data_IF_957664175602
#
_entry.id   IF_957664175602
#
_cell.length_a   1.000
_cell.length_b   1.000
_cell.length_c   1.000
_cell.angle_alpha   90.00
_cell.angle_beta   90.00
_cell.angle_gamma   90.00
#
_symmetry.space_group_name_H-M   'P 1'
#
loop_
_entity.id
_entity.type
_entity.pdbx_description
1 polymer ?
#
# COMPACT_ATOMS: atom_id res chain seq x y z
N UNK A 1 -26.31 9.63 11.54
CA UNK A 1 -25.80 8.94 10.68
C UNK A 1 -24.23 8.50 11.18
N UNK A 2 -24.76 7.18 11.15
CA UNK A 2 -23.18 6.28 11.77
C UNK A 2 -22.16 6.59 10.69
N UNK A 3 -21.23 7.18 10.74
CA UNK A 3 -19.61 7.33 10.06
C UNK A 3 -19.35 5.77 9.88
N UNK A 4 -19.11 5.06 8.83
CA UNK A 4 -18.71 3.53 9.34
C UNK A 4 -16.91 3.87 9.55
N UNK A 5 -16.60 2.99 10.55
CA UNK A 5 -15.60 3.29 11.31
C UNK A 5 -14.55 2.47 10.36
N UNK A 6 -13.54 2.93 9.57
CA UNK A 6 -12.53 2.05 8.91
C UNK A 6 -11.45 1.29 9.35
N UNK A 7 -11.30 0.07 8.84
CA UNK A 7 -11.01 -0.92 9.45
C UNK A 7 -9.37 -1.21 8.97
N UNK A 8 -8.72 -1.75 10.56
CA UNK A 8 -7.20 -1.31 10.20
C UNK A 8 -6.65 -2.84 10.38
N UNK A 9 -5.48 -2.99 9.57
CA UNK A 9 -4.49 -4.37 9.93
C UNK A 9 -5.43 -5.75 9.33
N UNK A 10 -4.96 -5.43 7.67
CA UNK A 10 -5.36 -7.24 7.00
C UNK A 10 -4.49 -8.06 7.85
N UNK A 11 -4.42 -9.19 8.01
CA UNK A 11 -3.62 -10.46 8.37
C UNK A 11 -2.64 -10.64 7.64
N UNK A 12 -1.81 -9.88 7.53
CA UNK A 12 -0.46 -9.95 6.20
C UNK A 12 0.27 -10.75 6.92
N UNK A 13 0.58 -11.42 7.96
CA UNK A 13 1.46 -12.52 8.05
C UNK A 13 0.80 -13.78 7.38
N UNK A 14 -0.50 -13.94 7.82
CA UNK A 14 -1.40 -14.92 7.89
C UNK A 14 -1.41 -15.35 6.06
N UNK A 15 -1.57 -14.39 5.67
CA UNK A 15 -1.93 -14.35 3.96
C UNK A 15 -0.33 -14.61 3.21
N UNK A 16 0.33 -14.20 3.42
CA UNK A 16 2.11 -14.48 3.79
C UNK A 16 2.22 -15.98 3.70
N UNK A 17 1.72 -16.65 5.33
CA UNK A 17 2.22 -17.57 5.50
C UNK A 17 1.11 -19.13 5.02
N UNK A 18 -0.18 -18.67 3.68
CA UNK A 18 -0.92 -19.74 3.45
C UNK A 18 -0.73 -19.51 1.98
N UNK A 19 0.17 -18.89 1.66
CA UNK A 19 1.39 -18.84 0.37
C UNK A 19 2.79 -19.93 0.77
N UNK A 20 2.83 -20.47 1.37
CA UNK A 20 3.75 -21.62 1.82
C UNK A 20 4.60 -22.33 0.84
N UNK A 21 5.62 -22.99 0.59
CA UNK A 21 5.94 -24.01 -0.37
C UNK A 21 5.98 -23.35 -1.78
N UNK A 22 5.53 -22.30 -2.10
CA UNK A 22 5.74 -21.65 -3.31
C UNK A 22 7.35 -20.66 -3.65
N UNK A 23 7.65 -20.39 -5.20
CA UNK A 23 8.61 -19.52 -4.77
C UNK A 23 8.62 -18.09 -4.70
N UNK A 24 9.49 -17.61 -4.39
CA UNK A 24 9.56 -15.86 -3.51
C UNK A 24 8.25 -15.12 -4.64
N UNK A 25 8.95 -15.02 -6.23
CA UNK A 25 7.97 -14.43 -6.96
C UNK A 25 6.32 -14.73 -7.17
N UNK A 26 6.33 -16.40 -6.68
CA UNK A 26 4.73 -16.96 -6.87
C UNK A 26 4.22 -16.57 -5.53
N UNK A 27 4.68 -16.34 -3.97
CA UNK A 27 3.96 -15.86 -3.43
C UNK A 27 4.33 -14.58 -3.38
N UNK A 28 4.68 -13.61 -3.62
CA UNK A 28 4.66 -11.90 -4.06
C UNK A 28 3.36 -11.77 -4.63
N UNK A 29 3.03 -12.54 -5.87
CA UNK A 29 2.17 -12.66 -6.96
C UNK A 29 1.20 -12.79 -5.95
N UNK A 30 0.63 -13.81 -5.98
CA UNK A 30 -0.68 -14.39 -4.69
C UNK A 30 -0.45 -13.28 -3.75
N UNK A 31 0.36 -12.88 -2.74
CA UNK A 31 0.07 -11.75 -1.68
C UNK A 31 -0.26 -10.36 -2.45
N UNK A 32 0.04 -9.95 -3.58
CA UNK A 32 -0.21 -8.89 -4.62
C UNK A 32 -1.34 -9.11 -4.53
N UNK A 33 -2.15 -10.06 -5.16
CA UNK A 33 -3.56 -10.26 -5.69
C UNK A 33 -4.45 -10.59 -4.82
N UNK A 34 -4.28 -11.42 -3.36
CA UNK A 34 -4.87 -10.99 -2.15
C UNK A 34 -5.58 -9.16 -1.27
N UNK A 35 -4.02 -8.89 -1.48
CA UNK A 35 -4.12 -7.82 -0.78
C UNK A 35 -4.77 -6.90 -1.89
N UNK A 36 -4.85 -6.61 -2.96
CA UNK A 36 -5.52 -6.06 -4.05
C UNK A 36 -6.99 -5.92 -3.84
N UNK A 37 -7.64 -6.69 -3.72
CA UNK A 37 -8.79 -7.14 -3.53
C UNK A 37 -9.47 -6.98 -2.51
N UNK A 38 -8.68 -7.10 -0.88
CA UNK A 38 -8.72 -6.45 0.05
C UNK A 38 -9.06 -4.88 0.86
N UNK A 39 -7.80 -4.63 -0.28
CA UNK A 39 -7.45 -3.15 -0.03
C UNK A 39 -8.58 -2.12 -0.57
N UNK A 40 -9.06 -3.21 -1.84
CA UNK A 40 -10.13 -1.99 -2.32
C UNK A 40 -11.53 -2.21 -2.02
N UNK A 41 -11.81 -3.60 -1.17
CA UNK A 41 -13.13 -3.72 -0.56
C UNK A 41 -12.64 -2.96 0.99
N UNK A 42 -11.47 -2.65 1.72
CA UNK A 42 -11.40 -1.90 2.79
C UNK A 42 -11.28 -0.34 2.24
N UNK A 43 -10.84 0.14 1.17
CA UNK A 43 -10.98 1.32 0.46
C UNK A 43 -12.66 1.82 0.49
N UNK A 44 -13.54 1.23 -0.46
CA UNK A 44 -15.10 1.59 -0.53
C UNK A 44 -15.92 1.52 0.72
N UNK A 45 -15.09 0.62 1.83
CA UNK A 45 -15.85 0.80 3.58
C UNK A 45 -15.45 2.51 3.57
N UNK A 46 -14.17 3.11 3.41
CA UNK A 46 -14.02 4.40 3.71
C UNK A 46 -14.38 5.38 3.29
N UNK A 47 -14.57 5.38 1.93
CA UNK A 47 -15.37 6.66 1.72
C UNK A 47 -16.53 6.51 0.94
N UNK A 48 -17.42 7.63 1.40
CA UNK A 48 -18.60 7.68 0.90
C UNK A 48 -19.40 7.94 -0.61
N UNK A 49 -18.45 8.36 -1.78
CA UNK A 49 -18.50 8.14 -2.78
C UNK A 49 -17.48 7.37 -3.77
N UNK A 50 -17.71 6.58 -4.74
CA UNK A 50 -16.63 6.06 -5.96
C UNK A 50 -16.38 6.61 -7.36
N UNK A 51 -15.51 6.49 -7.64
CA UNK A 51 -15.36 6.64 -8.93
C UNK A 51 -14.71 5.47 -9.71
N UNK A 52 -14.12 5.12 -10.93
CA UNK A 52 -13.59 3.98 -11.63
C UNK A 52 -12.05 4.26 -11.10
N UNK A 53 -11.46 2.76 -10.83
CA UNK A 53 -10.41 2.62 -11.16
C UNK A 53 -9.33 2.30 -12.00
N UNK A 54 -8.27 2.41 -11.78
CA UNK A 54 -7.29 3.30 -12.97
C UNK A 54 -6.05 2.48 -11.98
N UNK A 55 -5.22 1.59 -12.26
CA UNK A 55 -3.78 0.93 -12.13
C UNK A 55 -3.12 1.54 -12.67
N UNK A 56 -1.82 1.99 -12.42
CA UNK A 56 -0.72 2.79 -12.75
C UNK A 56 0.22 1.99 -12.41
N UNK A 57 1.35 1.65 -13.53
CA UNK A 57 2.42 0.68 -13.17
C UNK A 57 3.71 1.57 -13.38
N UNK A 58 4.80 1.39 -12.60
CA UNK A 58 6.11 2.56 -12.69
C UNK A 58 7.42 1.76 -12.34
N UNK A 59 7.74 0.38 -13.16
CA UNK A 59 9.01 -0.17 -12.27
C UNK A 59 8.07 -1.24 -11.57
N UNK A 60 8.94 -1.61 -10.73
CA UNK A 60 8.37 -2.46 -9.55
C UNK A 60 7.11 -1.74 -8.64
N UNK A 61 6.40 -0.86 -9.36
CA UNK A 61 5.25 -0.21 -8.16
C UNK A 61 4.63 -0.13 -9.14
N UNK A 62 3.08 -0.07 -8.16
CA UNK A 62 1.89 -0.02 -8.91
C UNK A 62 1.07 0.72 -7.36
N UNK A 63 0.29 1.86 -8.42
CA UNK A 63 -0.36 2.30 -7.90
C UNK A 63 -2.21 2.38 -8.17
N UNK A 64 -2.78 2.02 -7.29
CA UNK A 64 -4.64 1.63 -7.57
C UNK A 64 -4.69 3.21 -7.25
N UNK A 65 -5.65 4.08 -8.30
CA UNK A 65 -6.42 5.05 -8.24
C UNK A 65 -7.90 5.17 -8.52
N UNK A 66 -8.59 6.02 -7.37
CA UNK A 66 -9.68 6.22 -7.71
C UNK A 66 -9.95 7.48 -8.41
N UNK A 67 -10.18 7.55 -9.62
CA UNK A 67 -10.60 8.54 -10.15
C UNK A 67 -11.76 9.14 -10.50
N UNK A 68 -12.37 10.60 -10.07
CA UNK A 68 -13.49 11.14 -10.27
C UNK A 68 -13.81 11.68 -12.11
N UNK A 69 -14.90 11.72 -12.79
CA UNK A 69 -15.05 11.85 -14.25
C UNK A 69 -14.79 13.10 -14.86
N UNK A 70 -14.38 13.82 -15.82
CA UNK A 70 -13.52 14.32 -16.60
C UNK A 70 -14.39 15.80 -16.66
N UNK A 71 -15.37 15.71 -16.11
CA UNK A 71 -16.43 16.84 -15.78
C UNK A 71 -15.74 18.07 -14.46
N UNK A 72 -15.93 19.88 -15.24
CA UNK A 72 -15.17 20.18 -15.05
C UNK A 72 -15.00 20.56 -13.02
N UNK A 73 -15.77 20.25 -12.10
CA UNK A 73 -15.81 20.15 -11.39
C UNK A 73 -14.87 19.37 -10.53
N UNK A 74 -12.88 19.57 -10.06
CA UNK A 74 -11.90 19.41 -10.07
C UNK A 74 -11.95 18.08 -8.46
N UNK A 75 -12.63 17.15 -8.86
CA UNK A 75 -12.39 16.44 -7.54
C UNK A 75 -11.29 15.31 -7.90
N UNK A 76 -9.70 15.73 -7.61
CA UNK A 76 -8.73 14.79 -7.73
C UNK A 76 -8.61 13.55 -7.49
N UNK A 77 -7.98 12.69 -7.75
CA UNK A 77 -7.89 11.28 -7.85
C UNK A 77 -7.33 11.12 -6.64
N UNK A 78 -8.31 10.21 -5.94
CA UNK A 78 -7.55 9.05 -4.43
C UNK A 78 -6.44 8.09 -5.15
N UNK A 79 -5.79 7.88 -4.35
CA UNK A 79 -4.98 6.45 -4.14
C UNK A 79 -5.59 5.76 -3.29
N UNK A 80 -5.79 4.56 -3.97
CA UNK A 80 -6.42 3.56 -3.31
C UNK A 80 -5.66 2.64 -2.35
N UNK A 81 -4.41 2.15 -3.14
CA UNK A 81 -2.94 1.80 -2.59
C UNK A 81 -1.65 1.79 -3.55
N UNK A 82 -0.81 1.76 -2.82
CA UNK A 82 0.54 2.59 -3.54
C UNK A 82 1.24 0.65 -3.12
N UNK A 83 1.90 0.14 -3.69
CA UNK A 83 2.69 -1.38 -3.62
C UNK A 83 4.24 -1.29 -4.83
N UNK A 84 5.14 -1.94 -4.42
CA UNK A 84 6.28 -1.90 -4.80
C UNK A 84 7.03 -3.13 -4.47
N UNK A 85 8.02 -3.51 -4.80
CA UNK A 85 9.61 -3.90 -4.35
C UNK A 85 10.90 -3.14 -4.22
N UNK A 86 11.14 -2.89 -2.87
CA UNK A 86 12.20 -1.44 -3.42
C UNK A 86 13.06 -1.89 -3.98
N UNK A 87 13.72 -0.44 -4.75
CA UNK A 87 14.58 -0.83 -6.02
C UNK A 87 15.49 0.92 -5.60
N UNK A 88 16.49 0.38 -4.61
CA UNK A 88 16.94 1.68 -4.15
C UNK A 88 17.96 2.43 -5.28
N UNK A 89 17.21 3.77 -5.51
CA UNK A 89 17.70 4.54 -6.38
C UNK A 89 18.85 5.71 -5.57
N UNK A 90 20.03 5.74 -5.84
CA UNK A 90 21.38 6.49 -5.16
C UNK A 90 21.20 7.86 -5.76
N UNK A 91 20.59 7.91 -7.14
CA UNK A 91 20.48 9.21 -8.06
C UNK A 91 19.25 10.11 -7.43
N UNK A 92 18.06 9.29 -6.53
CA UNK A 92 17.45 9.87 -6.18
C UNK A 92 17.80 11.20 -5.64
N UNK A 93 17.62 12.52 -5.72
CA UNK A 93 17.54 13.91 -5.60
C UNK A 93 16.34 14.30 -5.35
N UNK A 94 15.45 14.71 -4.11
CA UNK A 94 14.08 15.67 -4.18
C UNK A 94 14.49 16.39 -5.37
N UNK A 95 12.89 16.29 -6.13
CA UNK A 95 13.14 17.03 -7.40
C UNK A 95 12.98 18.74 -6.49
N UNK A 96 13.78 19.76 -6.36
CA UNK A 96 13.66 21.10 -6.15
C UNK A 96 12.40 21.87 -7.33
N UNK A 97 11.25 21.91 -6.72
CA UNK A 97 10.03 22.66 -7.77
C UNK A 97 9.31 21.83 -8.74
N UNK A 98 9.20 20.78 -7.97
CA UNK A 98 8.07 20.12 -8.89
C UNK A 98 6.28 20.42 -9.13
N UNK A 99 5.69 20.66 -9.84
CA UNK A 99 4.43 20.98 -9.66
C UNK A 99 3.46 19.86 -8.72
N UNK A 100 2.58 20.35 -8.18
CA UNK A 100 1.95 19.25 -7.03
C UNK A 100 0.75 19.20 -7.75
N UNK A 101 -0.09 17.85 -7.17
CA UNK A 101 -1.17 17.55 -7.35
C UNK A 101 -2.23 19.22 -6.86
N UNK A 102 -3.15 18.87 -7.66
CA UNK A 102 -3.84 20.39 -6.93
C UNK A 102 -4.50 20.72 -5.62
N UNK A 103 -4.15 19.84 -5.04
CA UNK A 103 -4.58 19.76 -3.52
C UNK A 103 -3.35 20.25 -2.68
N UNK A 104 -2.23 20.01 -3.12
CA UNK A 104 -1.13 20.81 -2.71
C UNK A 104 -1.12 22.26 -3.03
N UNK A 105 -2.21 22.72 -4.02
CA UNK A 105 -2.15 23.90 -4.16
C UNK A 105 -3.22 25.02 -3.35
N UNK A 106 -4.30 24.44 -2.83
CA UNK A 106 -5.06 24.72 -1.91
C UNK A 106 -4.37 24.97 -0.59
N UNK A 107 -3.43 23.90 -0.79
CA UNK A 107 -2.00 24.10 0.72
C UNK A 107 -1.37 25.22 0.92
N UNK A 108 -1.77 26.11 -0.32
CA UNK A 108 -0.83 27.77 -0.12
C UNK A 108 0.67 27.81 0.64
N UNK A 109 1.36 28.37 -0.43
CA UNK A 109 2.42 29.53 -0.71
C UNK A 109 2.35 29.94 1.24
N UNK A 110 3.47 28.95 1.46
CA UNK A 110 4.79 29.40 2.72
C UNK A 110 5.53 27.98 3.52
N UNK A 111 6.51 28.32 3.42
CA UNK A 111 7.17 26.72 3.86
C UNK A 111 6.90 26.84 5.76
N UNK A 112 6.73 28.00 6.28
CA UNK A 112 6.32 28.21 8.14
C UNK A 112 5.24 27.76 8.37
N UNK A 113 4.04 28.27 7.43
CA UNK A 113 2.23 28.05 8.18
C UNK A 113 1.92 26.66 8.06
N UNK A 114 1.88 25.77 7.38
CA UNK A 114 1.58 24.76 6.72
C UNK A 114 2.67 23.56 7.90
N UNK A 115 1.79 22.64 7.93
CA UNK A 115 2.23 21.53 8.95
C UNK A 115 2.09 20.19 8.40
N UNK A 116 2.53 20.09 7.00
CA UNK A 116 2.81 19.16 5.62
C UNK A 116 3.46 19.08 4.96
N UNK A 117 4.15 18.09 4.79
CA UNK A 117 5.04 17.69 3.70
C UNK A 117 4.74 17.29 2.21
N UNK A 118 4.96 17.08 1.07
CA UNK A 118 4.56 16.59 0.44
C UNK A 118 5.17 15.30 -0.01
N UNK A 119 4.38 14.08 0.74
CA UNK A 119 5.20 12.56 1.10
C UNK A 119 4.66 12.14 -0.39
N UNK A 120 5.35 11.12 -0.14
CA UNK A 120 5.31 9.57 -1.37
C UNK A 120 5.22 8.99 -0.19
N UNK A 121 3.90 8.37 -1.48
CA UNK A 121 3.51 6.73 -0.93
C UNK A 121 4.27 5.53 -1.49
N UNK A 122 5.03 5.89 -1.95
CA UNK A 122 6.19 5.08 -2.46
C UNK A 122 7.35 6.00 -2.52
N UNK A 123 8.88 6.17 -1.15
CA UNK A 123 9.91 7.03 -1.52
C UNK A 123 10.32 7.14 -2.96
N UNK A 124 10.21 8.08 -3.56
CA UNK A 124 11.05 7.69 -4.90
C UNK A 124 12.66 7.22 -4.94
N UNK A 125 13.30 7.33 -3.18
CA UNK A 125 14.67 6.15 -3.21
C UNK A 125 14.08 5.02 -3.38
N UNK A 126 13.20 4.98 -3.04
CA UNK A 126 12.57 3.19 -3.16
C UNK A 126 12.07 2.62 -4.47
N UNK A 127 12.22 3.72 -5.69
CA UNK A 127 11.52 3.30 -6.77
C UNK A 127 10.37 3.72 -7.39
N UNK A 128 9.69 4.92 -6.36
CA UNK A 128 8.44 5.19 -6.18
C UNK A 128 8.54 6.22 -7.51
N UNK A 129 7.54 6.83 -8.52
CA UNK A 129 7.03 7.32 -9.40
C UNK A 129 6.81 8.62 -8.53
N UNK A 130 7.49 9.74 -9.08
CA UNK A 130 7.17 11.45 -8.59
C UNK A 130 6.17 12.40 -9.06
N UNK A 131 5.22 11.39 -9.67
CA UNK A 131 4.16 12.32 -10.16
C UNK A 131 2.82 11.94 -9.99
N UNK A 132 2.53 10.58 -9.54
CA UNK A 132 1.24 10.17 -9.06
C UNK A 132 1.10 9.46 -7.88
N UNK A 133 2.24 9.47 -6.80
CA UNK A 133 2.36 9.24 -5.54
C UNK A 133 2.51 10.01 -4.43
N UNK A 134 2.14 11.07 -5.14
CA UNK A 134 2.13 12.36 -3.85
C UNK A 134 0.73 12.61 -3.16
N UNK A 135 1.11 12.85 -1.82
CA UNK A 135 0.05 13.31 -0.80
C UNK A 135 0.41 14.19 0.42
N UNK A 136 -0.55 14.99 0.94
CA UNK A 136 -0.16 15.72 2.19
C UNK A 136 0.35 14.96 3.35
N UNK A 137 1.16 14.92 3.78
CA UNK A 137 1.91 13.88 4.57
C UNK A 137 2.25 14.86 6.21
N UNK A 138 1.93 14.59 7.22
CA UNK A 138 1.99 15.01 8.30
C UNK A 138 3.74 15.11 8.50
N UNK A 139 4.42 16.95 8.57
CA UNK A 139 5.75 16.75 8.89
C UNK A 139 6.86 16.38 9.11
N UNK A 140 6.30 15.79 10.75
CA UNK A 140 6.80 15.28 12.00
C UNK A 140 6.92 14.08 11.93
N UNK A 141 5.76 13.07 11.01
CA UNK A 141 5.66 11.74 10.70
C UNK A 141 6.93 11.50 9.30
N UNK A 142 7.18 12.34 7.93
CA UNK A 142 7.68 12.12 7.08
C UNK A 142 9.26 12.24 7.48
N UNK A 143 9.34 14.02 8.21
CA UNK A 143 10.72 14.07 8.66
C UNK A 143 11.11 13.27 9.80
N UNK A 144 10.68 12.06 10.62
CA UNK A 144 11.66 11.97 11.47
C UNK A 144 11.55 12.20 12.36
N UNK A 145 10.70 13.14 12.85
CA UNK A 145 10.06 13.83 13.99
C UNK A 145 9.22 13.12 15.14
N UNK A 146 9.77 13.18 16.52
CA UNK A 146 9.15 11.79 17.49
C UNK A 146 9.16 10.39 17.16
N UNK A 147 8.24 9.74 18.02
CA UNK A 147 8.34 8.03 17.88
C UNK A 147 8.01 7.66 16.55
N UNK A 148 6.50 7.89 16.12
CA UNK A 148 6.22 7.70 15.17
C UNK A 148 7.06 8.13 14.00
N UNK A 149 7.24 8.91 13.29
CA UNK A 149 8.37 9.83 12.78
C UNK A 149 9.64 8.83 12.34
N UNK A 150 10.54 8.89 13.63
CA UNK A 150 11.74 7.90 13.93
C UNK A 150 11.19 6.60 12.94
N UNK A 151 9.62 6.26 13.73
CA UNK A 151 9.85 4.87 12.80
C UNK A 151 9.27 4.62 11.66
N UNK A 152 8.34 5.04 10.99
CA UNK A 152 8.25 5.69 9.61
C UNK A 152 9.42 5.50 8.82
N UNK A 153 10.25 6.35 8.89
CA UNK A 153 11.88 6.59 8.37
C UNK A 153 12.65 5.54 8.86
N UNK A 154 12.39 4.54 10.04
CA UNK A 154 13.27 3.30 10.06
C UNK A 154 12.88 2.13 9.35
N UNK A 155 11.00 2.30 8.98
CA UNK A 155 10.74 1.46 7.93
C UNK A 155 11.20 1.86 6.47
N UNK A 156 11.64 2.92 5.76
CA UNK A 156 11.53 3.42 4.74
C UNK A 156 13.43 2.52 4.51
N UNK A 157 14.05 3.51 5.59
CA UNK A 157 15.85 3.08 5.73
C UNK A 157 15.50 1.40 5.79
N UNK A 158 15.24 0.56 6.20
CA UNK A 158 15.48 -0.58 5.66
C UNK A 158 14.82 -1.25 4.74
N UNK A 159 13.64 -0.52 3.92
CA UNK A 159 13.76 -0.75 2.61
C UNK A 159 14.06 -0.78 1.39
N UNK A 160 14.93 0.50 1.36
CA UNK A 160 16.52 1.13 0.91
C UNK A 160 17.70 0.37 1.40
N UNK A 161 18.06 -0.13 2.44
CA UNK A 161 19.06 -1.16 2.77
C UNK A 161 19.11 -2.29 2.13
N UNK A 162 17.42 -3.39 1.85
CA UNK A 162 17.40 -4.06 1.48
C UNK A 162 16.46 -4.64 0.10
N UNK A 163 17.42 -4.45 -0.98
CA UNK A 163 16.49 -3.99 -2.51
C UNK A 163 15.63 -5.34 -2.51
N UNK A 164 14.51 -5.29 -3.19
CA UNK A 164 14.22 -6.05 -3.53
C UNK A 164 13.06 -6.57 -2.58
N UNK A 165 13.22 -5.62 -1.17
CA UNK A 165 11.62 -6.00 0.02
C UNK A 165 10.83 -5.49 -0.52
N UNK A 166 9.83 -6.05 -0.49
CA UNK A 166 8.58 -5.66 -0.73
C UNK A 166 7.86 -4.92 0.31
N UNK A 167 6.76 -3.95 -0.16
CA UNK A 167 6.81 -2.65 1.04
C UNK A 167 5.23 -2.07 0.30
N UNK A 168 4.56 -1.67 1.28
CA UNK A 168 3.16 -0.72 -0.02
C UNK A 168 2.79 0.16 1.32
N UNK A 169 2.10 1.23 0.68
CA UNK A 169 1.89 1.95 1.66
C UNK A 169 0.20 2.26 1.19
N UNK A 170 -1.06 2.24 2.30
CA UNK A 170 -2.33 2.04 2.29
C UNK A 170 -2.65 3.11 2.85
N UNK A 171 -3.41 4.54 2.21
CA UNK A 171 -4.11 5.73 2.85
C UNK A 171 -5.34 5.05 3.27
N UNK A 172 -5.89 5.90 4.31
CA UNK A 172 -7.26 5.25 4.98
C UNK A 172 -7.50 6.67 5.41
N UNK A 173 -8.53 6.92 4.30
CA UNK A 173 -9.58 8.15 3.98
C UNK A 173 -10.79 7.76 5.57
N UNK A 174 -11.58 8.92 5.76
CA UNK A 174 -12.71 8.73 6.30
C UNK A 174 -13.21 10.10 5.69
N UNK A 175 -13.39 10.94 4.70
CA UNK A 175 -13.73 11.79 4.12
C UNK A 175 -13.60 11.77 2.72
N UNK A 176 -14.69 12.56 1.92
CA UNK A 176 -14.28 12.91 0.71
C UNK A 176 -13.09 13.31 0.06
N UNK A 177 -12.17 13.91 0.75
CA UNK A 177 -10.93 14.47 0.74
C UNK A 177 -9.78 14.02 0.10
N UNK A 178 -8.81 14.18 -0.42
CA UNK A 178 -7.94 13.67 -1.14
C UNK A 178 -6.44 13.57 -0.10
N UNK A 179 -6.56 14.00 1.63
CA UNK A 179 -5.85 14.14 1.88
C UNK A 179 -6.35 12.82 3.05
N UNK A 180 -5.51 11.67 2.93
CA UNK A 180 -5.57 10.70 4.25
C UNK A 180 -5.99 11.10 5.73
N UNK A 181 -6.51 10.49 6.43
CA UNK A 181 -6.89 10.27 7.68
C UNK A 181 -5.03 9.37 8.72
N UNK A 182 -5.23 8.95 7.95
CA UNK A 182 -3.97 7.92 7.82
C UNK A 182 -3.40 7.17 7.23
N UNK A 183 -1.99 6.91 7.22
CA UNK A 183 -1.13 6.03 6.54
C UNK A 183 -0.85 4.37 7.20
N UNK A 184 -1.41 3.77 6.73
CA UNK A 184 -0.94 2.28 6.75
C UNK A 184 -0.07 1.67 6.15
N UNK A 185 1.30 1.39 6.41
CA UNK A 185 2.85 2.01 5.85
C UNK A 185 3.11 -0.04 6.21
N UNK A 186 3.33 -1.09 5.39
CA UNK A 186 4.05 -2.14 5.64
C UNK A 186 5.25 -2.14 4.83
N UNK A 187 6.10 -3.82 5.30
CA UNK A 187 7.17 -3.94 4.66
C UNK A 187 7.57 -5.59 5.45
N UNK A 188 7.47 -6.36 3.98
CA UNK A 188 8.14 -7.82 4.10
C UNK A 188 9.51 -7.77 4.53
N UNK A 189 10.23 -8.17 5.76
CA UNK A 189 11.44 -8.04 5.88
C UNK A 189 11.92 -9.20 5.52
N UNK A 190 13.61 -9.69 5.19
CA UNK A 190 13.83 -10.68 4.57
C UNK A 190 13.65 -12.49 5.14
N UNK A 191 13.59 -11.70 6.41
CA UNK A 191 12.92 -13.20 7.31
C UNK A 191 11.44 -13.70 6.95
N UNK A 192 10.85 -13.04 6.23
CA UNK A 192 9.43 -13.28 6.19
C UNK A 192 8.51 -13.06 6.96
N UNK A 193 8.91 -11.88 7.60
CA UNK A 193 7.95 -11.04 8.73
C UNK A 193 7.37 -10.03 8.48
N UNK A 194 5.93 -9.29 8.30
CA UNK A 194 5.57 -8.07 8.10
C UNK A 194 5.94 -7.28 9.46
N UNK A 195 6.56 -6.33 9.02
CA UNK A 195 6.55 -4.79 9.78
C UNK A 195 5.09 -4.12 9.35
N UNK A 196 4.43 -4.03 9.91
CA UNK A 196 3.20 -3.08 9.67
C UNK A 196 2.89 -1.95 10.69
N UNK A 197 2.13 -0.39 10.09
CA UNK A 197 2.58 0.36 11.29
C UNK A 197 1.38 1.63 10.62
N UNK A 198 0.33 2.01 11.21
CA UNK A 198 -0.44 2.94 11.28
C UNK A 198 0.14 4.53 11.82
N UNK A 199 0.12 5.55 10.83
CA UNK A 199 0.55 6.32 11.25
C UNK A 199 -0.65 8.05 10.78
N UNK A 200 -0.79 8.48 11.70
CA UNK A 200 -1.94 9.32 12.27
C UNK A 200 -0.90 10.67 10.96
N UNK A 201 -1.67 11.26 9.76
CA UNK A 201 -1.43 11.91 8.54
C UNK A 201 -2.48 13.38 8.73
N UNK A 202 -3.19 13.68 9.81
CA UNK A 202 -4.21 14.86 10.23
C UNK A 202 -3.36 15.06 11.42
N UNK A 203 -3.51 16.57 11.66
CA UNK A 203 -3.29 17.23 13.75
C UNK A 203 -4.86 16.82 14.09
N UNK A 204 -5.84 17.00 13.31
CA UNK A 204 -6.89 17.26 14.05
C UNK A 204 -7.40 15.89 14.59
N UNK A 205 -7.93 16.00 16.07
CA UNK A 205 -8.24 15.11 17.03
C UNK A 205 -9.60 14.71 16.18
N UNK A 206 -10.12 13.87 15.40
CA UNK A 206 -11.21 13.36 15.22
C UNK A 206 -10.85 11.84 16.54
N UNK A 207 -11.92 11.95 17.33
CA UNK A 207 -12.16 10.95 17.60
C UNK A 207 -11.99 9.35 17.18
N UNK A 208 -10.72 8.97 16.83
CA UNK A 208 -10.49 7.49 16.36
C UNK A 208 -11.87 6.69 16.92
N UNK A 209 -12.63 6.09 16.66
CA UNK A 209 -13.49 5.30 16.63
C UNK A 209 -13.12 3.95 16.83
N UNK A 210 -12.62 3.53 18.21
CA UNK A 210 -12.01 2.18 17.79
C UNK A 210 -12.98 0.83 17.25
N UNK A 211 -11.73 0.71 16.01
CA UNK A 211 -11.45 -1.28 16.05
C UNK A 211 -12.59 -2.34 16.20
N UNK A 212 -13.18 -2.57 15.43
CA UNK A 212 -13.94 -3.99 15.20
C UNK A 212 -12.62 -4.41 14.07
N UNK A 213 -12.19 -5.81 14.28
CA UNK A 213 -11.12 -6.28 13.82
C UNK A 213 -12.03 -6.53 12.31
N UNK A 214 -11.29 -6.57 11.15
CA UNK A 214 -11.42 -6.89 9.68
C UNK A 214 -12.62 -8.31 10.21
N UNK A 215 -14.12 -8.36 9.54
CA UNK A 215 -14.65 -9.64 9.86
C UNK A 215 -14.29 -10.85 9.73
N UNK A 216 -13.88 -12.18 10.51
CA UNK A 216 -13.47 -13.06 10.37
C UNK A 216 -13.61 -13.92 8.98
N UNK A 217 -14.40 -13.73 8.45
CA UNK A 217 -14.84 -14.06 6.90
C UNK A 217 -14.08 -13.83 5.84
N UNK A 218 -14.03 -12.30 5.98
CA UNK A 218 -12.79 -11.85 4.75
C UNK A 218 -11.71 -12.14 5.10
N UNK A 219 -11.11 -12.22 6.11
CA UNK A 219 -9.28 -13.18 6.68
C UNK A 219 -9.67 -14.10 6.36
N UNK A 220 -10.58 -15.02 6.73
CA UNK A 220 -10.55 -16.30 6.33
C UNK A 220 -10.51 -16.81 4.84
N UNK A 221 -11.49 -16.07 3.86
CA UNK A 221 -11.63 -16.01 2.81
C UNK A 221 -10.15 -15.88 2.22
N UNK A 222 -9.64 -15.27 2.27
CA UNK A 222 -8.49 -14.05 1.49
C UNK A 222 -7.64 -15.91 1.92
N UNK A 223 -7.13 -16.08 3.22
CA UNK A 223 -6.62 -17.49 3.56
C UNK A 223 -7.05 -18.82 2.89
N UNK A 224 -8.18 -18.54 2.75
CA UNK A 224 -8.62 -20.00 1.80
C UNK A 224 -8.34 -20.21 0.25
N UNK A 225 -8.66 -18.76 -0.04
CA UNK A 225 -8.39 -18.46 -1.41
C UNK A 225 -6.76 -18.92 -1.77
N UNK A 226 -6.12 -18.44 -0.88
CA UNK A 226 -4.20 -18.45 -0.95
C UNK A 226 -3.85 -20.26 -0.73
N UNK A 227 -4.83 -20.64 -0.03
CA UNK A 227 -4.60 -22.24 0.13
C UNK A 227 -4.93 -22.66 -0.99
N UNK A 228 -6.37 -22.42 -1.77
CA UNK A 228 -6.31 -23.31 -2.79
C UNK A 228 -6.05 -23.40 -3.99
N UNK A 229 -5.24 -21.72 -4.18
CA UNK A 229 -4.42 -21.65 -5.16
C UNK A 229 -3.11 -22.58 -5.04
N UNK A 230 -2.50 -22.67 -3.54
CA UNK A 230 -1.21 -23.73 -3.13
C UNK A 230 -1.41 -25.13 -3.50
N UNK A 231 -3.24 -25.64 -3.29
CA UNK A 231 -3.12 -27.01 -3.46
C UNK A 231 -3.35 -27.19 -4.77
N UNK A 232 -3.90 -25.94 -5.65
CA UNK A 232 -3.96 -26.40 -6.95
C UNK A 232 -2.34 -26.68 -7.82
N UNK A 233 -1.95 -25.42 -7.41
CA UNK A 233 -0.39 -25.75 -8.08
C UNK A 233 0.45 -27.06 -7.63
N UNK A 234 0.19 -27.56 -6.07
CA UNK A 234 1.02 -29.21 -5.61
C UNK A 234 0.55 -30.14 -6.42
N UNK A 235 -0.88 -29.91 -6.90
CA UNK A 235 -1.46 -30.98 -8.31
C UNK A 235 -0.53 -30.87 -8.90
N UNK A 236 -0.91 -29.69 -9.77
CA UNK A 236 -0.14 -29.53 -11.34
C UNK A 236 1.64 -29.97 -11.53
N UNK A 237 2.02 -29.39 -9.99
CA UNK A 237 3.51 -29.89 -10.05
C UNK A 237 3.55 -31.61 -10.14
N UNK A 238 2.59 -32.17 -9.33
CA UNK A 238 2.78 -33.98 -9.09
C UNK A 238 2.01 -34.53 -10.33
N UNK A 239 1.50 -33.68 -11.20
CA UNK A 239 0.95 -33.82 -12.76
C UNK A 239 1.89 -34.02 -13.34
N UNK A 240 2.87 -32.97 -13.73
CA UNK A 240 3.78 -32.78 -14.34
C UNK A 240 5.28 -33.54 -14.11
N UNK A 241 5.42 -33.75 -12.95
CA UNK A 241 6.75 -34.70 -12.61
C UNK A 241 6.55 -36.75 -13.05
N UNK A 242 5.43 -36.53 -12.82
CA UNK A 242 4.53 -37.97 -13.23
C UNK A 242 4.97 -37.84 -14.84
N UNK A 243 4.18 -36.97 -15.57
CA UNK A 243 4.56 -37.20 -17.12
C UNK A 243 5.95 -36.95 -17.27
N UNK A 244 6.92 -36.58 -16.76
CA UNK A 244 8.26 -36.51 -16.90
C UNK A 244 9.05 -37.69 -16.19
N UNK A 245 8.39 -38.88 -15.35
CA UNK A 245 9.45 -39.82 -14.75
C UNK A 245 8.29 -40.87 -16.31
N UNK A 246 7.00 -40.69 -17.23
CA UNK A 246 6.68 -41.81 -18.25
C UNK A 246 7.46 -41.35 -19.10
N UNK A 247 7.93 -39.96 -19.64
CA UNK A 247 8.87 -39.68 -20.90
C UNK A 247 10.07 -40.82 -21.17
N UNK A 248 10.18 -41.83 -22.20
CA UNK A 248 10.77 -42.35 -22.20
C UNK A 248 12.37 -41.75 -22.35
N UNK A 249 13.55 -42.67 -21.77
CA UNK A 249 14.81 -41.96 -22.10
C UNK A 249 15.00 -42.13 -22.84
N UNK A 250 15.46 -41.35 -24.17
CA UNK A 250 15.95 -40.86 -25.54
C UNK A 250 17.37 -41.28 -25.08
#
# INVERSE_FOLDING_TARGET
MDIPTPRIGLPYQEIWNACRGLSFEKRLAQLKAELDEAWVWLYEQSVPDLGRYELAEFGSASYLHDTRSDDEDELESRVVYACALSEPNPNAREPFGMRAPLCCREFGQTKDEFPFDRGHFIAHSLGGFDQIGLYPQRRDVNRGVGDLGRKYVAMERYARRHAGTFLFCRPIYGDNTVHPFWIEFGVLKENGEFWVEVFPNRYTFEPFVGLESVPQWVQDEAIKSAERQRKSEERFKRKMERERKKAPSK
#
